data_IF_183802259951
#
_entry.id   IF_183802259951
#
_cell.length_a   1.000
_cell.length_b   1.000
_cell.length_c   1.000
_cell.angle_alpha   90.00
_cell.angle_beta   90.00
_cell.angle_gamma   90.00
#
_symmetry.space_group_name_H-M   'P 1'
#
loop_
_entity.id
_entity.type
_entity.pdbx_description
1 polymer ?
#
# COMPACT_ATOMS: atom_id res chain seq x y z
N UNK A 1 -24.30 -20.01 11.61
CA UNK A 1 -24.07 -18.98 11.80
C UNK A 1 -23.03 -18.85 10.91
N UNK A 2 -21.73 -19.43 11.10
CA UNK A 2 -20.41 -18.99 10.36
C UNK A 2 -20.95 -19.27 8.67
N UNK A 3 -21.33 -19.73 8.38
CA UNK A 3 -21.74 -19.63 6.60
C UNK A 3 -22.21 -18.30 6.12
N UNK A 4 -23.19 -17.66 7.15
CA UNK A 4 -24.14 -16.69 6.57
C UNK A 4 -23.05 -15.27 6.85
N UNK A 5 -22.40 -15.51 7.77
CA UNK A 5 -21.38 -14.12 8.21
C UNK A 5 -20.30 -14.41 6.86
N UNK A 6 -20.10 -15.62 6.39
CA UNK A 6 -18.63 -15.53 5.43
C UNK A 6 -19.91 -14.85 4.11
N UNK A 7 -21.15 -15.28 4.05
CA UNK A 7 -21.81 -15.11 2.52
C UNK A 7 -21.90 -13.25 2.55
N UNK A 8 -22.29 -12.84 3.48
CA UNK A 8 -22.38 -11.36 4.19
C UNK A 8 -20.63 -10.83 3.65
N UNK A 9 -19.80 -11.36 3.73
CA UNK A 9 -18.49 -10.69 3.48
C UNK A 9 -18.32 -10.52 2.02
N UNK A 10 -18.74 -11.82 1.28
CA UNK A 10 -18.20 -11.89 0.00
C UNK A 10 -19.14 -10.61 -0.90
N UNK A 11 -20.60 -10.52 0.01
CA UNK A 11 -21.62 -9.50 -0.95
C UNK A 11 -21.54 -8.02 -0.91
N UNK A 12 -20.24 -7.76 0.05
CA UNK A 12 -20.18 -6.63 0.82
C UNK A 12 -18.82 -6.51 -0.34
N UNK A 13 -17.78 -7.32 -0.69
CA UNK A 13 -17.07 -6.95 -1.21
C UNK A 13 -17.07 -6.88 -2.80
N UNK A 14 -18.47 -7.41 -3.10
CA UNK A 14 -18.69 -7.23 -4.24
C UNK A 14 -19.79 -6.28 -4.48
N UNK A 15 -19.85 -5.56 -3.64
CA UNK A 15 -20.77 -4.48 -3.65
C UNK A 15 -19.70 -3.12 -3.60
N UNK A 16 -18.56 -3.14 -3.05
CA UNK A 16 -17.44 -2.40 -3.21
C UNK A 16 -16.79 -2.22 -4.44
N UNK A 17 -16.41 -3.41 -5.31
CA UNK A 17 -16.72 -3.51 -6.57
C UNK A 17 -17.19 -3.00 -7.80
N UNK A 18 -18.92 -3.33 -7.37
CA UNK A 18 -20.00 -2.54 -8.44
C UNK A 18 -19.69 -1.28 -8.06
N UNK A 19 -19.80 -0.92 -7.01
CA UNK A 19 -19.27 1.03 -6.41
C UNK A 19 -18.65 1.26 -7.00
N UNK A 20 -17.38 1.16 -7.22
CA UNK A 20 -15.77 1.40 -7.75
C UNK A 20 -15.86 1.21 -9.83
N UNK A 21 -16.37 0.24 -10.10
CA UNK A 21 -17.05 -0.34 -11.22
C UNK A 21 -18.13 0.64 -12.17
N UNK A 22 -19.04 1.21 -10.97
CA UNK A 22 -20.02 2.03 -11.75
C UNK A 22 -19.55 3.40 -11.73
N UNK A 23 -19.04 4.10 -10.56
CA UNK A 23 -17.84 4.98 -10.38
C UNK A 23 -17.09 5.59 -11.68
N UNK A 24 -16.36 4.05 -11.92
CA UNK A 24 -15.12 4.48 -12.83
C UNK A 24 -16.09 4.66 -14.28
N UNK A 25 -16.92 3.57 -14.46
CA UNK A 25 -17.69 3.93 -15.74
C UNK A 25 -18.27 5.34 -16.13
N UNK A 26 -19.11 5.58 -14.65
CA UNK A 26 -19.96 7.20 -14.73
C UNK A 26 -18.67 8.07 -15.71
N UNK A 27 -17.62 8.14 -14.59
CA UNK A 27 -16.52 9.28 -15.11
C UNK A 27 -15.21 9.54 -15.95
N UNK A 28 -15.85 7.83 -16.69
CA UNK A 28 -14.47 7.57 -17.81
C UNK A 28 -15.75 7.73 -19.32
N UNK A 29 -17.05 8.07 -19.63
CA UNK A 29 -17.95 7.81 -20.00
C UNK A 29 -17.92 9.20 -21.19
N UNK A 30 -17.96 9.00 -22.33
CA UNK A 30 -17.80 7.70 -23.02
C UNK A 30 -16.84 7.32 -23.54
N UNK A 31 -15.65 7.75 -23.49
CA UNK A 31 -14.19 7.41 -23.63
C UNK A 31 -13.50 6.09 -23.02
N UNK A 32 -14.23 5.01 -22.27
CA UNK A 32 -13.63 4.49 -21.38
C UNK A 32 -13.00 3.30 -22.16
N UNK A 33 -13.15 2.73 -22.93
CA UNK A 33 -12.13 1.65 -24.15
C UNK A 33 -10.79 2.76 -24.57
N UNK A 34 -10.90 3.64 -24.34
CA UNK A 34 -9.72 4.44 -25.19
C UNK A 34 -8.91 4.63 -24.23
N UNK A 35 -9.43 4.89 -22.76
CA UNK A 35 -8.58 5.19 -21.54
C UNK A 35 -7.44 3.94 -21.09
N UNK A 36 -8.01 2.74 -21.51
CA UNK A 36 -7.57 0.85 -21.08
C UNK A 36 -6.76 0.91 -22.45
N UNK A 37 -7.26 1.10 -23.79
CA UNK A 37 -6.08 1.20 -25.04
C UNK A 37 -5.42 2.16 -25.08
N UNK A 38 -4.74 3.01 -24.73
CA UNK A 38 -4.24 4.20 -24.66
C UNK A 38 -3.09 3.86 -23.42
N UNK A 39 -3.45 3.28 -22.42
CA UNK A 39 -2.67 2.67 -21.02
C UNK A 39 -2.60 1.27 -20.73
N UNK A 40 -2.76 0.54 -22.03
CA UNK A 40 -2.67 -1.17 -21.61
C UNK A 40 -1.77 -1.65 -21.06
N UNK A 41 -0.28 -1.10 -21.17
CA UNK A 41 0.88 -1.23 -20.72
C UNK A 41 0.14 -1.30 -18.71
N UNK A 42 -0.29 -0.45 -18.26
CA UNK A 42 -0.16 0.43 -17.24
C UNK A 42 -1.57 -1.11 -16.64
N UNK A 43 -2.29 -1.28 -16.93
CA UNK A 43 -3.73 -1.88 -16.99
C UNK A 43 -2.98 -3.33 -16.69
N UNK A 44 -2.29 -4.21 -17.38
CA UNK A 44 -1.55 -5.30 -17.50
C UNK A 44 -0.63 -5.59 -16.64
N UNK A 45 -0.05 -4.24 -16.27
CA UNK A 45 1.40 -3.95 -15.29
C UNK A 45 0.46 -4.19 -13.37
N UNK A 46 -0.77 -3.55 -13.63
CA UNK A 46 -1.55 -3.89 -12.52
C UNK A 46 -2.15 -5.04 -12.71
N UNK A 47 -2.74 -6.16 -13.64
CA UNK A 47 -3.04 -7.44 -13.19
C UNK A 47 -2.32 -8.09 -12.45
N UNK A 48 -1.19 -8.13 -13.00
CA UNK A 48 0.09 -9.14 -11.87
C UNK A 48 0.33 -8.45 -10.92
N UNK A 49 0.18 -6.83 -10.47
CA UNK A 49 0.40 -6.04 -9.39
C UNK A 49 -0.78 -6.12 -8.64
N UNK A 50 -1.74 -6.54 -8.64
CA UNK A 50 -3.19 -6.81 -7.84
C UNK A 50 -3.22 -8.29 -7.53
N UNK A 51 -2.51 -9.29 -8.12
CA UNK A 51 -2.24 -11.11 -7.86
C UNK A 51 -1.24 -11.40 -6.86
N UNK A 52 -0.07 -10.23 -7.24
CA UNK A 52 1.02 -10.40 -6.25
C UNK A 52 0.92 -10.01 -4.66
N UNK A 53 -0.02 -8.27 -4.80
CA UNK A 53 -0.70 -7.58 -3.80
C UNK A 53 -1.59 -8.54 -3.01
N UNK A 54 -2.29 -9.39 -3.56
CA UNK A 54 -3.47 -10.65 -2.89
C UNK A 54 -2.79 -11.40 -2.32
N UNK A 55 -1.48 -12.30 -3.01
CA UNK A 55 -0.31 -13.21 -2.09
C UNK A 55 0.35 -12.28 -1.10
N UNK A 56 1.04 -10.85 -1.12
CA UNK A 56 2.11 -10.64 -0.15
C UNK A 56 1.41 -10.02 0.87
N UNK A 57 1.90 -9.24 1.61
CA UNK A 57 1.95 -8.17 2.51
C UNK A 57 2.17 -6.57 2.21
N UNK A 58 2.09 -6.50 0.85
CA UNK A 58 2.77 -5.64 0.16
C UNK A 58 1.47 -5.06 -0.82
N UNK A 59 1.35 -3.78 -1.03
CA UNK A 59 0.14 -3.26 -2.36
C UNK A 59 1.03 -3.51 -3.65
N UNK A 60 -0.37 -3.56 -4.66
CA UNK A 60 0.54 -3.47 -6.31
C UNK A 60 1.14 -2.64 -6.42
N UNK A 61 1.75 -1.26 -5.81
CA UNK A 61 2.10 -0.61 -6.01
C UNK A 61 3.81 -0.71 -6.59
N UNK A 62 4.09 -2.01 -5.66
CA UNK A 62 5.25 -2.88 -5.61
C UNK A 62 6.26 -3.27 -6.91
N UNK A 63 4.70 -3.78 -7.96
CA UNK A 63 4.93 -4.07 -9.23
C UNK A 63 5.16 -2.66 -10.03
N UNK A 64 3.88 -1.87 -9.68
CA UNK A 64 4.20 -0.60 -10.64
C UNK A 64 5.04 0.16 -10.78
N UNK A 65 5.80 0.53 -9.70
CA UNK A 65 7.26 1.53 -9.22
C UNK A 65 8.18 0.80 -10.11
N UNK A 66 8.51 -0.13 -9.79
CA UNK A 66 9.98 -0.48 -10.84
C UNK A 66 9.54 -0.61 -12.05
N UNK A 67 8.43 -1.63 -12.77
CA UNK A 67 7.77 -1.26 -14.05
C UNK A 67 7.68 0.51 -14.71
N UNK A 68 6.67 1.12 -14.23
CA UNK A 68 6.95 2.12 -14.59
C UNK A 68 8.48 2.89 -14.70
N UNK A 69 9.02 2.83 -13.54
CA UNK A 69 10.38 3.67 -13.68
C UNK A 69 11.47 3.07 -14.79
N UNK A 70 11.74 1.80 -14.74
CA UNK A 70 12.42 0.70 -15.38
C UNK A 70 11.85 0.80 -16.85
N UNK A 71 10.75 0.19 -16.59
CA UNK A 71 10.01 -0.10 -18.01
C UNK A 71 9.80 0.67 -19.02
N UNK A 72 8.53 1.22 -18.53
CA UNK A 72 7.77 2.69 -18.94
C UNK A 72 8.76 3.80 -18.93
N UNK A 73 9.24 4.13 -18.56
CA UNK A 73 10.24 5.37 -18.07
C UNK A 73 9.80 6.69 -17.53
N UNK A 74 8.73 6.29 -16.89
CA UNK A 74 8.03 7.02 -15.98
C UNK A 74 8.40 7.92 -14.45
N UNK A 75 8.29 9.34 -14.88
CA UNK A 75 9.21 9.62 -13.98
C UNK A 75 8.93 8.84 -12.39
N UNK A 76 10.24 9.06 -11.45
CA UNK A 76 9.50 8.46 -9.95
C UNK A 76 8.39 9.80 -9.69
N UNK A 77 8.86 10.86 -9.70
CA UNK A 77 7.67 12.00 -8.87
C UNK A 77 6.17 10.98 -9.27
N UNK A 78 5.80 10.72 -10.41
CA UNK A 78 4.66 10.41 -11.41
C UNK A 78 4.36 9.25 -10.87
N UNK A 79 5.22 7.95 -11.07
CA UNK A 79 5.39 6.68 -10.31
C UNK A 79 4.70 6.72 -8.84
N UNK A 80 5.42 7.41 -8.00
CA UNK A 80 4.89 7.25 -6.58
C UNK A 80 3.61 7.99 -6.60
N UNK A 81 3.09 9.25 -7.08
CA UNK A 81 1.48 9.94 -6.48
C UNK A 81 0.29 8.45 -7.34
N UNK A 82 0.96 7.92 -8.18
CA UNK A 82 -0.06 6.90 -8.87
C UNK A 82 0.35 5.72 -7.92
N UNK A 83 1.40 5.01 -6.88
CA UNK A 83 1.50 4.27 -6.10
C UNK A 83 0.43 4.65 -5.31
N UNK A 84 0.45 5.83 -4.45
CA UNK A 84 -0.32 6.00 -3.12
C UNK A 84 -2.12 6.37 -3.76
N UNK A 85 -2.05 6.81 -5.18
CA UNK A 85 -3.42 6.91 -5.52
C UNK A 85 -3.70 5.34 -5.77
N UNK A 86 -3.58 4.55 -6.70
CA UNK A 86 -3.90 3.31 -6.29
C UNK A 86 -3.96 2.69 -5.53
N UNK A 87 -2.97 2.69 -4.73
CA UNK A 87 -3.06 1.50 -2.93
C UNK A 87 -4.20 2.21 -2.08
N UNK A 88 -4.29 3.64 -2.31
CA UNK A 88 -6.08 4.10 -1.56
C UNK A 88 -7.17 3.20 -1.95
N UNK A 89 -7.66 3.26 -3.13
CA UNK A 89 -8.25 2.68 -3.72
C UNK A 89 -8.29 0.40 -3.25
N UNK A 90 -7.14 0.05 -3.73
CA UNK A 90 -7.06 -1.09 -3.53
C UNK A 90 -6.44 -1.78 -2.04
N UNK A 91 -5.81 -1.02 -1.36
CA UNK A 91 -5.41 -1.54 0.15
C UNK A 91 -6.68 -0.93 1.35
N UNK A 92 -7.44 0.50 0.34
CA UNK A 92 -8.85 0.72 1.28
C UNK A 92 -9.80 -0.57 1.25
N UNK A 93 -9.93 -1.12 -0.34
CA UNK A 93 -10.95 -2.13 -0.01
C UNK A 93 -10.14 -3.50 0.17
N UNK A 94 -8.94 -3.62 0.44
CA UNK A 94 -8.96 -5.11 1.07
C UNK A 94 -8.87 -5.03 2.59
N UNK A 95 -8.58 -3.62 3.28
CA UNK A 95 -9.32 -3.64 4.49
C UNK A 95 -10.18 -3.39 5.39
N UNK A 96 -11.18 -2.90 4.50
CA UNK A 96 -12.82 -3.66 4.56
C UNK A 96 -12.69 -4.94 4.20
N UNK A 97 -12.26 -5.84 3.32
CA UNK A 97 -12.58 -7.07 3.28
C UNK A 97 -11.81 -7.77 5.07
N UNK A 98 -10.80 -7.37 5.28
CA UNK A 98 -9.86 -7.54 6.11
C UNK A 98 -10.89 -8.00 7.71
N UNK A 99 -11.67 -6.16 7.48
CA UNK A 99 -12.15 -6.15 8.81
C UNK A 99 -13.55 -6.91 8.93
N UNK A 100 -14.04 -7.24 7.84
CA UNK A 100 -15.56 -7.87 7.49
C UNK A 100 -15.02 -9.59 7.79
N UNK A 101 -14.08 -9.69 7.31
CA UNK A 101 -13.65 -11.38 7.65
C UNK A 101 -13.09 -11.45 8.98
N UNK A 102 -12.94 -10.65 10.17
CA UNK A 102 -12.61 -10.62 11.39
C UNK A 102 -11.37 -11.17 11.67
N UNK A 103 -10.57 -10.79 10.43
CA UNK A 103 -9.19 -11.17 10.17
C UNK A 103 -8.63 -10.59 12.15
N UNK A 104 -7.96 -11.10 12.37
CA UNK A 104 -6.81 -10.60 13.85
C UNK A 104 -5.92 -9.46 12.91
N UNK A 105 -6.03 -8.49 13.74
CA UNK A 105 -5.51 -7.20 13.67
C UNK A 105 -4.85 -6.29 14.97
N UNK A 106 -3.45 -6.21 14.77
CA UNK A 106 -3.00 -5.80 15.74
C UNK A 106 -3.38 -3.56 16.21
N UNK A 107 -5.00 -3.45 16.58
CA UNK A 107 -5.20 -2.39 16.46
C UNK A 107 -3.81 -0.83 17.17
N UNK A 108 -3.46 -1.61 18.01
CA UNK A 108 -2.55 -0.81 18.65
C UNK A 108 -1.12 -0.11 17.89
N UNK A 109 -0.45 -1.62 16.97
CA UNK A 109 0.13 -1.07 16.16
C UNK A 109 -0.17 -0.23 14.93
N UNK A 110 -1.17 -0.43 14.46
CA UNK A 110 -2.00 0.78 13.64
C UNK A 110 -2.03 2.02 13.75
N UNK A 111 -2.06 2.44 15.65
CA UNK A 111 -2.55 3.62 15.79
C UNK A 111 -1.07 4.42 15.63
N UNK A 112 -0.18 3.80 16.49
CA UNK A 112 1.27 4.36 17.03
C UNK A 112 2.43 4.40 15.27
N UNK A 113 2.23 3.41 14.79
CA UNK A 113 2.63 3.44 12.93
C UNK A 113 1.94 4.27 12.43
N UNK A 114 0.95 4.44 12.30
CA UNK A 114 0.11 5.35 11.56
C UNK A 114 0.12 7.07 12.04
N UNK A 115 0.30 7.30 13.38
CA UNK A 115 0.93 8.74 13.71
C UNK A 115 2.17 8.65 13.27
N UNK A 116 3.03 8.08 13.58
CA UNK A 116 4.51 8.08 13.00
C UNK A 116 4.43 8.68 11.47
N UNK A 117 3.97 7.48 11.14
CA UNK A 117 3.42 7.29 9.11
C UNK A 117 2.84 8.98 8.66
N UNK A 118 2.18 9.39 9.47
CA UNK A 118 1.87 10.90 8.44
C UNK A 118 2.81 11.66 8.87
N UNK A 119 3.39 12.02 10.19
CA UNK A 119 4.86 12.58 10.32
C UNK A 119 5.79 12.72 9.32
N UNK A 120 6.69 11.39 9.53
CA UNK A 120 7.05 10.82 8.30
C UNK A 120 7.00 11.07 7.02
N UNK A 121 5.64 10.71 6.25
CA UNK A 121 5.20 11.42 5.16
C UNK A 121 5.30 12.22 4.65
N UNK A 122 5.03 13.57 5.58
CA UNK A 122 5.36 15.02 5.63
C UNK A 122 6.31 15.50 5.27
N UNK A 123 7.43 14.69 6.17
CA UNK A 123 8.88 14.86 6.11
C UNK A 123 9.46 14.43 4.53
N UNK A 124 8.94 13.17 4.13
CA UNK A 124 9.30 12.55 2.73
C UNK A 124 8.74 13.18 2.05
N UNK A 125 7.59 13.53 1.95
CA UNK A 125 6.95 14.34 0.37
C UNK A 125 7.07 15.89 0.90
N UNK A 126 7.27 16.60 0.89
CA UNK A 126 7.44 17.76 1.12
C UNK A 126 9.06 18.49 1.30
N UNK A 127 9.69 17.68 2.44
CA UNK A 127 10.88 18.48 2.25
C UNK A 127 11.82 17.72 1.79
N UNK A 128 11.99 15.99 1.20
CA UNK A 128 12.90 15.31 0.90
C UNK A 128 12.92 15.01 -0.71
N UNK A 129 11.10 14.79 -1.04
CA UNK A 129 11.12 14.74 -2.35
C UNK A 129 11.73 15.59 -3.50
N UNK A 130 11.88 17.24 -2.96
CA UNK A 130 12.57 18.25 -4.07
C UNK A 130 14.11 18.21 -4.21
N UNK A 131 14.51 17.65 -2.77
CA UNK A 131 15.96 17.39 -2.69
C UNK A 131 16.42 16.40 -3.27
N UNK A 132 15.97 14.94 -3.31
CA UNK A 132 16.71 13.66 -3.63
C UNK A 132 16.57 13.84 -5.49
N UNK A 133 17.48 13.19 -5.69
CA UNK A 133 17.86 12.73 -7.47
C UNK A 133 16.45 11.23 -7.46
N UNK A 134 16.23 11.53 -8.79
CA UNK A 134 15.39 10.15 -9.24
C UNK A 134 15.77 8.80 -8.89
N UNK A 135 17.48 9.38 -9.22
CA UNK A 135 18.17 7.86 -8.68
C UNK A 135 18.07 7.18 -7.88
N UNK A 136 18.33 7.98 -7.04
CA UNK A 136 18.35 7.72 -5.24
C UNK A 136 16.84 7.13 -4.58
N UNK A 137 15.39 7.60 -5.40
CA UNK A 137 14.05 6.70 -4.78
C UNK A 137 14.20 5.62 -5.44
N UNK A 138 14.55 5.65 -6.71
CA UNK A 138 14.35 4.11 -7.28
C UNK A 138 15.70 3.24 -6.70
N UNK A 139 16.63 3.43 -6.14
CA UNK A 139 17.39 2.60 -5.37
C UNK A 139 16.99 2.08 -3.84
N UNK A 140 16.47 3.24 -3.49
CA UNK A 140 15.72 3.36 -1.97
C UNK A 140 14.45 2.13 -2.33
N UNK A 141 14.02 2.31 -3.06
CA UNK A 141 12.66 1.46 -3.41
C UNK A 141 13.47 0.01 -3.70
N UNK A 142 14.17 -0.27 -4.32
CA UNK A 142 15.09 -1.83 -4.73
C UNK A 142 15.96 -2.10 -3.31
N UNK A 143 15.96 -1.42 -2.51
CA UNK A 143 16.41 -1.89 -1.03
C UNK A 143 15.78 -2.24 -0.31
N UNK A 144 14.56 -1.53 -0.02
CA UNK A 144 13.12 -2.11 0.43
C UNK A 144 12.68 -3.36 0.37
N UNK A 145 12.49 -3.29 -0.93
CA UNK A 145 11.71 -4.67 -2.08
C UNK A 145 13.09 -6.05 -1.48
N UNK A 146 14.53 -5.68 -1.68
CA UNK A 146 15.32 -6.87 -1.20
C UNK A 146 15.29 -6.98 0.76
N UNK A 147 15.20 -5.78 1.28
CA UNK A 147 14.95 -6.43 2.88
C UNK A 147 13.18 -7.20 3.17
N UNK A 148 12.19 -6.78 2.43
CA UNK A 148 11.07 -7.71 2.55
C UNK A 148 11.39 -9.49 1.60
N UNK A 149 12.14 -9.30 0.75
CA UNK A 149 12.56 -10.46 0.00
C UNK A 149 13.26 -11.12 1.12
N UNK A 150 14.04 -10.77 1.74
CA UNK A 150 15.14 -11.61 2.54
C UNK A 150 14.30 -11.91 4.41
N UNK A 151 13.27 -11.13 4.61
CA UNK A 151 12.15 -10.80 5.53
C UNK A 151 11.46 -12.41 5.30
N UNK A 152 10.76 -12.59 3.99
CA UNK A 152 10.12 -14.01 3.57
C UNK A 152 10.94 -14.89 3.12
N UNK A 153 12.12 -14.98 2.70
CA UNK A 153 13.04 -15.95 2.51
C UNK A 153 13.23 -16.31 3.95
N UNK A 154 13.60 -16.06 5.10
CA UNK A 154 13.63 -16.54 6.67
C UNK A 154 12.66 -16.76 7.21
N UNK A 155 11.46 -16.29 7.10
CA UNK A 155 10.49 -16.88 7.21
C UNK A 155 10.13 -18.27 6.82
N UNK A 156 10.35 -18.57 5.36
CA UNK A 156 10.19 -19.82 4.53
C UNK A 156 10.96 -20.87 5.03
N UNK A 157 12.44 -20.43 5.41
CA UNK A 157 13.30 -21.46 6.11
C UNK A 157 13.13 -21.88 7.21
N UNK A 158 11.82 -21.88 7.92
CA UNK A 158 11.57 -22.58 9.25
C UNK A 158 11.49 -21.58 10.31
N UNK A 159 11.57 -19.93 10.24
CA UNK A 159 11.46 -19.03 11.79
C UNK A 159 10.52 -19.59 12.35
N UNK A 160 10.75 -19.67 13.36
CA UNK A 160 9.59 -19.98 14.20
C UNK A 160 8.63 -19.08 14.91
N UNK A 161 7.56 -18.20 14.26
CA UNK A 161 6.81 -17.57 14.81
C UNK A 161 5.68 -18.04 16.16
N UNK A 162 5.98 -17.23 17.48
CA UNK A 162 5.85 -18.01 18.67
C UNK A 162 4.43 -16.97 19.04
N UNK A 163 4.23 -15.58 18.03
CA UNK A 163 3.26 -14.80 18.98
C UNK A 163 2.35 -14.59 18.50
N UNK A 164 0.82 -15.36 18.78
CA UNK A 164 -0.49 -15.05 18.46
C UNK A 164 -1.18 -13.27 18.60
N UNK A 165 -0.46 -12.70 19.73
CA UNK A 165 -0.72 -11.61 20.58
C UNK A 165 0.65 -10.56 20.89
N UNK A 166 0.44 -9.54 20.54
CA UNK A 166 2.09 -8.41 21.06
C UNK A 166 2.17 -9.02 22.21
N UNK A 167 3.40 -8.96 22.91
CA UNK A 167 3.96 -8.81 24.17
C UNK A 167 3.35 -7.13 24.72
N UNK A 168 2.96 -7.14 25.62
CA UNK A 168 2.67 -6.19 26.56
C UNK A 168 3.48 -4.64 26.04
N UNK A 169 2.76 -3.69 25.31
CA UNK A 169 3.11 -2.69 24.99
C UNK A 169 3.76 -1.85 26.11
N UNK A 170 4.92 -1.84 26.08
CA UNK A 170 5.99 -0.95 27.32
C UNK A 170 5.83 0.72 26.18
N UNK A 171 6.80 1.48 27.00
CA UNK A 171 7.32 2.90 25.78
C UNK A 171 8.31 2.67 25.22
N UNK A 172 8.84 1.69 25.25
CA UNK A 172 9.74 1.09 24.58
C UNK A 172 9.17 0.50 23.16
N UNK A 173 8.53 -0.44 22.93
CA UNK A 173 7.67 -0.86 22.26
C UNK A 173 6.70 0.69 21.02
N UNK A 174 6.28 1.16 22.23
CA UNK A 174 5.65 2.43 21.43
C UNK A 174 6.54 3.09 20.74
N UNK A 175 8.25 3.79 21.23
CA UNK A 175 8.67 4.31 20.69
C UNK A 175 9.58 3.31 19.37
N UNK A 176 9.93 2.32 19.36
CA UNK A 176 9.91 1.46 17.97
C UNK A 176 8.98 1.56 17.50
N UNK A 177 7.61 1.24 17.25
CA UNK A 177 6.22 1.69 16.73
C UNK A 177 6.53 3.02 15.83
N UNK A 178 6.36 4.03 16.43
CA UNK A 178 6.76 5.39 16.26
C UNK A 178 7.53 5.49 15.20
N UNK A 179 9.04 5.20 15.78
CA UNK A 179 10.22 5.56 14.77
C UNK A 179 10.07 4.31 13.20
N UNK A 180 9.29 3.32 13.61
CA UNK A 180 8.88 2.96 12.29
C UNK A 180 8.24 3.50 11.47
N UNK A 181 7.04 4.22 12.04
CA UNK A 181 6.34 5.13 11.58
C UNK A 181 6.47 6.40 10.89
N UNK A 182 7.62 6.94 11.48
CA UNK A 182 8.16 7.79 11.13
C UNK A 182 9.18 7.37 9.54
N UNK A 183 9.86 6.65 9.91
CA UNK A 183 10.80 5.76 8.77
C UNK A 183 9.85 5.75 7.37
N UNK A 184 8.67 4.96 7.56
CA UNK A 184 8.38 4.32 6.37
C UNK A 184 7.78 5.06 6.49
N UNK A 185 6.97 5.66 6.97
CA UNK A 185 6.45 7.25 6.16
C UNK A 185 7.28 7.98 5.50
N UNK A 186 8.41 8.82 5.52
CA UNK A 186 9.34 8.90 4.82
C UNK A 186 9.21 8.39 3.63
N UNK A 187 9.72 7.07 3.90
CA UNK A 187 9.70 6.40 2.48
C UNK A 187 8.67 6.15 1.29
N UNK A 188 7.93 6.06 2.08
CA UNK A 188 6.12 6.23 1.47
C UNK A 188 6.42 7.62 0.78
N UNK A 189 6.17 8.54 1.85
CA UNK A 189 6.00 9.79 1.17
C UNK A 189 7.17 9.98 -0.24
N UNK A 190 8.38 9.43 -0.51
CA UNK A 190 9.10 9.28 -1.59
C UNK A 190 8.99 8.33 -2.81
N UNK A 191 8.31 7.05 -2.27
CA UNK A 191 8.47 6.25 -3.29
C UNK A 191 6.79 5.65 -3.70
N UNK A 192 5.97 6.27 -2.43
CA UNK A 192 4.63 5.62 -2.38
C UNK A 192 4.10 4.93 -2.32
N UNK A 193 4.95 3.88 -1.79
CA UNK A 193 4.83 2.37 -0.47
C UNK A 193 6.16 2.14 0.11
N UNK A 194 6.18 1.86 1.39
CA UNK A 194 7.34 1.47 2.15
C UNK A 194 6.96 1.30 4.05
N UNK A 195 5.68 2.25 4.59
CA UNK A 195 5.65 1.92 5.53
C UNK A 195 4.69 0.53 6.04
N UNK A 196 4.04 -0.53 5.58
CA UNK A 196 4.04 -1.27 5.25
C UNK A 196 5.15 -2.10 5.20
N UNK A 197 5.77 -2.26 4.34
CA UNK A 197 6.81 -3.27 4.22
C UNK A 197 7.79 -3.01 5.43
N UNK A 198 8.22 -1.95 6.08
CA UNK A 198 8.99 -1.50 7.40
C UNK A 198 8.47 -2.23 8.55
N UNK A 199 6.82 -2.09 8.63
CA UNK A 199 6.11 -2.96 9.64
C UNK A 199 5.77 -4.12 9.83
N UNK A 200 5.91 -4.78 8.14
CA UNK A 200 5.69 -6.04 8.89
C UNK A 200 7.34 -6.57 9.09
N UNK A 201 7.91 -5.93 8.10
CA UNK A 201 9.52 -6.82 8.98
C UNK A 201 9.79 -6.31 9.82
N UNK A 202 9.33 -5.74 10.59
CA UNK A 202 9.46 -4.99 12.15
C UNK A 202 8.55 -6.34 12.94
N UNK A 203 7.14 -6.26 12.67
CA UNK A 203 6.51 -7.30 13.23
C UNK A 203 6.92 -8.51 13.13
N UNK A 204 7.22 -9.13 11.82
CA UNK A 204 7.72 -10.86 12.05
C UNK A 204 9.16 -10.85 12.12
N UNK A 205 10.03 -10.17 12.11
CA UNK A 205 11.28 -10.41 12.32
C UNK A 205 11.78 -9.73 13.95
N UNK A 206 11.42 -9.05 14.45
CA UNK A 206 11.62 -8.52 15.58
C UNK A 206 10.39 -8.38 16.92
N UNK A 207 9.30 -8.87 16.55
CA UNK A 207 8.00 -8.72 17.69
C UNK A 207 7.84 -10.46 17.35
N UNK A 208 7.94 -11.25 16.33
CA UNK A 208 7.78 -12.95 16.19
C UNK A 208 6.23 -12.96 16.21
N UNK A 209 5.89 -11.87 15.71
CA UNK A 209 4.35 -12.24 15.34
C UNK A 209 4.14 -12.62 13.63
N UNK A 210 3.19 -13.56 14.11
CA UNK A 210 2.56 -14.42 12.92
C UNK A 210 2.43 -13.62 11.68
N UNK A 211 2.79 -14.30 10.24
CA UNK A 211 2.12 -13.09 9.25
C UNK A 211 0.41 -13.35 8.86
N UNK A 212 -0.21 -14.14 9.42
CA UNK A 212 -1.53 -14.22 9.61
C UNK A 212 -2.22 -12.61 10.12
N UNK A 213 -1.26 -12.39 11.33
CA UNK A 213 -1.57 -11.19 11.63
C UNK A 213 -0.69 -10.09 11.45
N UNK A 214 0.47 -10.09 11.04
CA UNK A 214 1.38 -9.10 10.35
C UNK A 214 0.77 -8.26 9.35
N UNK A 215 0.42 -9.19 8.03
CA UNK A 215 0.20 -9.35 6.59
C UNK A 215 -1.36 -8.19 6.82
N UNK A 216 -2.46 -8.76 7.55
CA UNK A 216 -3.57 -7.72 7.96
C UNK A 216 -3.42 -6.38 8.47
N UNK A 217 -2.27 -6.11 9.37
CA UNK A 217 -2.02 -5.17 9.86
C UNK A 217 -1.24 -3.71 8.87
N UNK A 218 -0.22 -4.79 8.61
CA UNK A 218 0.25 -3.79 7.44
C UNK A 218 -0.17 -3.25 6.26
N UNK A 219 -1.45 -3.92 5.98
CA UNK A 219 -2.33 -3.70 4.60
C UNK A 219 -3.19 -2.21 5.05
N UNK A 220 -3.88 -2.48 6.20
CA UNK A 220 -4.96 -1.62 7.02
C UNK A 220 -3.88 -0.11 7.26
N UNK A 221 -2.37 -0.26 7.65
CA UNK A 221 -1.47 0.77 7.92
C UNK A 221 -0.98 1.51 6.35
N UNK A 222 -1.12 0.62 5.46
CA UNK A 222 -1.25 1.52 4.19
C UNK A 222 -2.26 1.76 3.53
N UNK A 223 -3.43 1.11 3.76
CA UNK A 223 -4.69 1.73 3.49
C UNK A 223 -4.78 3.26 4.31
N UNK A 224 -4.27 3.36 5.38
CA UNK A 224 -4.31 4.87 5.98
C UNK A 224 -3.45 5.94 5.43
N UNK A 225 -2.08 5.35 5.35
CA UNK A 225 -1.09 6.41 5.03
C UNK A 225 -1.18 6.55 3.26
N UNK A 226 -1.73 5.94 2.28
CA UNK A 226 -1.79 5.80 1.34
C UNK A 226 -2.82 6.95 0.98
N UNK A 227 -4.11 6.97 1.79
CA UNK A 227 -5.30 7.74 1.54
C UNK A 227 -4.92 9.25 2.02
N UNK A 228 -3.56 9.43 3.35
CA UNK A 228 -3.18 10.42 3.86
C UNK A 228 -2.09 10.80 2.80
N UNK A 229 -1.62 10.19 2.24
CA UNK A 229 -0.96 10.89 1.28
C UNK A 229 -1.14 11.25 -0.01
N UNK A 230 -2.96 10.84 -0.44
CA UNK A 230 -3.23 11.19 -1.47
C UNK A 230 -4.07 12.88 -1.26
N UNK A 231 -4.58 12.75 0.20
CA UNK A 231 -4.76 14.18 0.55
C UNK A 231 -3.92 15.06 0.76
N UNK A 232 -2.81 14.58 1.23
CA UNK A 232 -1.52 15.72 1.05
C UNK A 232 -1.22 16.22 -0.44
N UNK A 233 -0.92 15.73 -1.04
CA UNK A 233 -1.44 15.77 -2.60
C UNK A 233 -2.33 16.75 -3.60
N UNK A 234 -3.52 16.33 -3.20
CA UNK A 234 -4.62 16.99 -3.65
C UNK A 234 -4.74 18.78 -2.66
N UNK A 235 -4.28 18.95 -1.22
CA UNK A 235 -4.29 20.08 -0.82
C UNK A 235 -2.86 20.85 -0.83
N UNK A 236 -1.61 20.23 -0.78
CA UNK A 236 -0.65 20.86 -0.86
C UNK A 236 -0.10 21.09 -1.71
N UNK A 237 0.15 19.84 -2.53
CA UNK A 237 0.51 19.92 -4.54
C UNK A 237 -0.49 20.19 -5.00
N UNK A 238 -0.48 21.16 -6.28
CA UNK A 238 -1.58 21.27 -7.36
C UNK A 238 -2.13 20.33 -7.67
N UNK A 239 -3.01 19.51 -7.05
CA UNK A 239 -3.76 18.61 -7.37
C UNK A 239 -2.97 16.92 -8.01
N UNK A 240 -3.54 16.25 -8.57
CA UNK A 240 -2.61 14.95 -9.14
C UNK A 240 -2.51 15.41 -10.81
N UNK A 241 -0.93 14.92 -11.38
CA UNK A 241 -0.92 15.29 -12.97
C UNK A 241 -1.95 14.84 -13.62
N UNK A 242 -2.35 15.26 -14.97
CA UNK A 242 -3.47 14.77 -15.75
C UNK A 242 -3.16 12.79 -16.64
N UNK A 243 -1.75 13.42 -16.92
CA UNK A 243 -0.88 12.04 -16.56
C UNK A 243 -1.24 10.48 -16.21
N UNK A 244 -1.12 11.28 -14.34
CA UNK A 244 -1.25 10.53 -13.60
C UNK A 244 -2.62 9.70 -13.37
N UNK A 245 -3.29 10.98 -13.61
CA UNK A 245 -4.97 10.70 -13.49
C UNK A 245 -5.28 9.54 -14.99
N UNK A 246 -4.80 9.93 -15.57
CA UNK A 246 -4.99 8.79 -16.93
C UNK A 246 -4.82 7.39 -16.14
N UNK A 247 -3.27 7.21 -15.91
CA UNK A 247 -3.06 5.81 -15.64
C UNK A 247 -4.00 5.15 -14.26
N UNK A 248 -3.90 6.02 -13.37
CA UNK A 248 -4.69 5.68 -12.51
C UNK A 248 -5.91 5.37 -12.92
N UNK A 249 -6.82 5.96 -13.80
CA UNK A 249 -8.70 5.68 -14.69
C UNK A 249 -8.04 3.54 -15.13
N UNK A 250 -6.55 3.90 -16.14
CA UNK A 250 -6.85 2.83 -16.49
C UNK A 250 -6.31 1.90 -15.84
N UNK A 251 -6.20 1.72 -14.43
CA UNK A 251 -5.73 0.96 -13.45
C UNK A 251 -6.90 0.45 -12.42
N UNK A 252 -7.53 1.07 -11.66
CA UNK A 252 -8.60 0.92 -10.86
C UNK A 252 -9.85 0.14 -10.86
N UNK A 253 -10.07 -0.33 -12.67
CA UNK A 253 -10.79 -1.42 -12.85
C UNK A 253 -10.72 -3.06 -12.26
N UNK A 254 -9.36 -3.26 -12.14
CA UNK A 254 -8.46 -4.43 -12.15
C UNK A 254 -7.75 -4.33 -10.49
N UNK A 255 -8.01 -3.80 -9.58
CA UNK A 255 -7.30 -3.75 -8.72
C UNK A 255 -8.21 -3.90 -7.32
N UNK A 256 -9.33 -3.64 -7.65
CA UNK A 256 -10.41 -4.04 -7.27
C UNK A 256 -11.20 -5.48 -6.99
#
# INVERSE_FOLDING_TARGET
MISQERSCSYIVSLLLVVIIWCGWLFYTYPDSWTVIHSYWQVTVTMIFGSVIAGATSEGGGAIAFPVFTKILHIPPADAKVFSLAIQSVGMVAASIAIIMMRAKVLWRVIVWVSLGGMAGMIIGSVFLSPLLAPAMIRMLFTIMAISLAFTLIRLSTGFRLNYLKMPEITIREIAILLTVGIVGGVISGLVGSGIDMLCFSVLVLLFRISESIATPTSVILMAINSVFGVLLHIYFFDGINTQVQAYWLAAVPVVV
#
